data_IF_517482874368
#
_entry.id   IF_517482874368
#
_cell.length_a   1.000
_cell.length_b   1.000
_cell.length_c   1.000
_cell.angle_alpha   90.00
_cell.angle_beta   90.00
_cell.angle_gamma   90.00
#
_symmetry.space_group_name_H-M   'P 1'
#
loop_
_entity.id
_entity.type
_entity.pdbx_description
1 polymer ?
#
# COMPACT_ATOMS: atom_id res chain seq x y z
N UNK A 1 19.89 -1.33 15.80
CA UNK A 1 19.39 -2.17 15.42
C UNK A 1 19.18 -2.57 13.60
N UNK A 2 20.23 -2.52 13.13
CA UNK A 2 20.44 -2.52 10.91
C UNK A 2 19.93 -4.14 10.66
N UNK A 3 18.36 -4.07 10.80
CA UNK A 3 17.27 -4.70 9.85
C UNK A 3 17.86 -4.42 8.30
N UNK A 4 19.08 -4.89 7.74
CA UNK A 4 19.44 -4.13 6.43
C UNK A 4 19.40 -5.96 5.40
N UNK A 5 17.97 -5.93 4.86
CA UNK A 5 18.58 -6.91 3.48
C UNK A 5 17.39 -7.10 3.09
N UNK A 6 16.02 -6.39 3.26
CA UNK A 6 14.87 -6.54 2.57
C UNK A 6 15.27 -5.90 1.16
N UNK A 7 15.26 -6.48 -0.01
CA UNK A 7 14.48 -6.16 -1.67
C UNK A 7 13.58 -6.50 -1.70
N UNK A 8 12.57 -5.68 -2.57
CA UNK A 8 11.19 -6.22 -2.92
C UNK A 8 11.74 -6.41 -4.37
N UNK A 9 10.94 -8.34 -4.59
CA UNK A 9 12.08 -8.74 -6.14
C UNK A 9 10.15 -8.80 -6.80
N UNK A 10 9.46 -8.06 -6.93
CA UNK A 10 8.09 -8.22 -6.99
C UNK A 10 7.15 -9.38 -7.49
N UNK A 11 7.56 -10.02 -6.26
CA UNK A 11 7.01 -11.23 -6.58
C UNK A 11 5.54 -11.11 -6.09
N UNK A 12 4.40 -9.77 -5.97
CA UNK A 12 3.45 -9.65 -5.44
C UNK A 12 2.53 -9.98 -4.59
N UNK A 13 3.42 -11.22 -3.26
CA UNK A 13 3.13 -11.71 -2.47
C UNK A 13 2.52 -10.62 -1.02
N UNK A 14 3.56 -9.76 -0.47
CA UNK A 14 3.24 -8.57 -0.07
C UNK A 14 1.81 -7.85 -0.50
N UNK A 15 2.43 -7.34 -1.39
CA UNK A 15 0.71 -6.47 -1.99
C UNK A 15 -0.64 -7.06 -1.84
N UNK A 16 -0.26 -8.28 -2.44
CA UNK A 16 -1.58 -9.30 -2.53
C UNK A 16 -1.99 -9.85 -1.24
N UNK A 17 -1.72 -9.47 0.10
CA UNK A 17 -1.92 -10.07 1.13
C UNK A 17 -1.98 -8.76 1.84
N UNK A 18 -1.21 -7.84 1.70
CA UNK A 18 -1.70 -6.76 2.79
C UNK A 18 -3.35 -5.53 2.31
N UNK A 19 -3.83 -6.48 3.52
CA UNK A 19 -5.32 -5.59 3.07
C UNK A 19 -5.29 -4.77 4.50
N UNK A 20 -5.52 -3.55 4.15
CA UNK A 20 -5.56 -2.31 4.86
C UNK A 20 -6.84 -1.42 4.31
N UNK A 21 -7.94 -0.65 4.75
CA UNK A 21 -8.99 0.26 4.81
C UNK A 21 -8.76 1.79 4.63
N UNK A 22 -7.69 1.65 6.08
CA UNK A 22 -7.15 3.37 6.45
C UNK A 22 -5.18 3.47 6.24
N UNK A 23 -5.39 4.55 5.95
CA UNK A 23 -3.74 5.09 5.77
C UNK A 23 -3.92 6.77 7.10
N UNK A 24 -2.26 6.34 7.58
CA UNK A 24 -2.23 7.67 8.23
C UNK A 24 -2.34 9.00 7.68
N UNK A 25 -2.75 10.21 8.38
CA UNK A 25 -2.24 11.56 7.49
C UNK A 25 -1.58 11.73 7.07
N UNK A 26 -0.31 11.37 7.90
CA UNK A 26 1.13 11.32 7.00
C UNK A 26 1.12 11.33 5.74
N UNK A 27 0.30 9.86 5.58
CA UNK A 27 0.44 9.33 3.73
C UNK A 27 -0.72 9.79 2.89
N UNK A 28 -1.37 11.28 3.71
CA UNK A 28 -2.02 12.31 2.69
C UNK A 28 -1.33 13.17 2.24
N UNK A 29 -0.72 13.86 3.89
CA UNK A 29 0.08 15.39 3.50
C UNK A 29 1.47 14.65 2.47
N UNK A 30 1.86 13.34 2.59
CA UNK A 30 2.88 13.16 1.34
C UNK A 30 2.44 13.21 -0.04
N UNK A 31 0.97 12.43 -0.54
CA UNK A 31 0.49 12.46 -1.83
C UNK A 31 -0.10 14.24 -1.95
N UNK A 32 -0.60 14.78 -0.81
CA UNK A 32 -0.94 16.00 -1.37
C UNK A 32 0.58 16.61 -1.60
N UNK A 33 2.01 16.90 -0.72
CA UNK A 33 3.22 17.48 -1.31
C UNK A 33 3.74 17.27 -2.40
N UNK A 34 3.40 15.83 -2.75
CA UNK A 34 3.97 15.23 -4.25
C UNK A 34 2.91 15.54 -5.52
N UNK A 35 1.78 16.62 -5.12
CA UNK A 35 0.87 15.98 -6.20
C UNK A 35 0.06 15.23 -6.84
N UNK A 36 -0.28 13.91 -5.99
CA UNK A 36 -0.61 13.00 -6.77
C UNK A 36 -2.34 12.95 -6.05
N UNK A 37 -2.74 13.61 -6.99
CA UNK A 37 -3.90 13.74 -7.12
C UNK A 37 -4.86 12.70 -7.66
N UNK A 38 -4.34 11.65 -8.50
CA UNK A 38 -4.53 10.36 -8.58
C UNK A 38 -4.46 9.45 -7.71
N UNK A 39 -4.00 9.38 -6.34
CA UNK A 39 -4.04 8.64 -5.38
C UNK A 39 -4.99 9.01 -4.56
N UNK A 40 -5.15 10.26 -4.24
CA UNK A 40 -6.00 11.57 -3.13
C UNK A 40 -7.49 11.33 -3.93
N UNK A 41 -7.76 11.27 -5.01
CA UNK A 41 -9.52 10.64 -5.39
C UNK A 41 -9.82 9.28 -5.12
N UNK A 42 -8.90 8.45 -5.01
CA UNK A 42 -8.87 7.06 -4.10
C UNK A 42 -9.35 7.29 -2.98
N UNK A 43 -9.12 8.01 -2.20
CA UNK A 43 -9.00 8.42 -0.42
C UNK A 43 -10.27 8.81 0.15
N UNK A 44 -11.22 8.23 0.89
CA UNK A 44 -12.61 8.81 1.35
C UNK A 44 -12.07 9.45 2.91
N UNK A 45 -12.02 10.49 2.95
CA UNK A 45 -12.47 11.52 4.35
C UNK A 45 -13.32 11.02 5.31
N UNK A 46 -13.64 10.35 6.33
CA UNK A 46 -14.65 10.29 7.22
C UNK A 46 -14.66 11.01 8.50
N UNK A 47 -15.69 11.57 8.88
CA UNK A 47 -15.85 11.97 10.16
C UNK A 47 -16.01 11.09 11.39
N UNK A 48 -14.93 11.09 12.49
CA UNK A 48 -14.97 10.11 13.44
C UNK A 48 -15.62 10.42 14.33
N UNK A 49 -15.63 11.75 14.98
CA UNK A 49 -15.84 12.81 16.25
C UNK A 49 -15.46 13.68 16.39
N UNK A 50 -15.52 14.53 17.13
CA UNK A 50 -14.71 15.78 17.79
C UNK A 50 -13.66 16.63 16.46
N UNK A 51 -14.04 16.67 15.67
CA UNK A 51 -13.67 17.13 14.31
C UNK A 51 -12.18 16.03 13.80
N UNK A 52 -12.17 15.12 14.36
CA UNK A 52 -11.06 14.14 13.67
C UNK A 52 -11.63 13.26 12.57
N UNK A 53 -10.54 12.93 11.54
CA UNK A 53 -11.16 12.27 10.46
C UNK A 53 -10.25 10.66 10.46
N UNK A 54 -10.88 9.90 9.92
CA UNK A 54 -10.40 8.56 9.01
C UNK A 54 -10.06 8.69 7.76
N UNK A 55 -9.21 8.26 7.08
CA UNK A 55 -8.62 8.23 5.66
C UNK A 55 -8.84 7.01 5.02
N UNK A 56 -10.05 6.21 4.28
CA UNK A 56 -11.05 5.06 3.73
C UNK A 56 -9.67 4.91 2.54
N UNK A 57 -9.19 4.14 2.15
CA UNK A 57 -8.39 3.43 0.88
C UNK A 57 -9.19 2.16 0.91
N UNK A 58 -9.25 1.37 -0.34
CA UNK A 58 -9.29 2.51 -1.67
C UNK A 58 -10.46 2.39 -1.83
N UNK A 59 -11.36 3.62 -2.28
CA UNK A 59 -12.35 3.98 -2.39
C UNK A 59 -12.53 4.12 -4.43
N UNK A 60 -13.18 3.72 -5.09
CA UNK A 60 -13.20 4.36 -6.78
C UNK A 60 -13.77 5.03 -6.79
N UNK A 61 -13.11 5.77 -7.61
CA UNK A 61 -13.47 7.37 -7.72
C UNK A 61 -14.51 7.56 -8.35
N UNK A 62 -15.03 6.56 -9.33
CA UNK A 62 -16.03 6.55 -10.05
C UNK A 62 -17.29 6.18 -9.55
N UNK A 63 -17.44 4.89 -8.56
CA UNK A 63 -18.35 3.85 -8.19
C UNK A 63 -19.07 4.34 -6.33
N UNK A 64 -17.55 4.93 -6.16
CA UNK A 64 -17.75 4.96 -4.87
C UNK A 64 -17.81 4.02 -3.59
N UNK A 65 -17.41 2.90 -4.49
CA UNK A 65 -17.27 1.93 -3.59
C UNK A 65 -16.19 1.29 -3.34
N UNK A 66 -15.96 0.21 -2.30
CA UNK A 66 -14.81 -0.16 -1.85
C UNK A 66 -14.12 -1.36 -2.68
N UNK A 67 -13.13 -1.45 -3.04
CA UNK A 67 -12.62 -1.89 -4.02
C UNK A 67 -11.77 -3.43 -3.10
N UNK A 68 -11.64 -4.28 -3.84
CA UNK A 68 -11.66 -5.64 -3.21
C UNK A 68 -9.75 -6.25 -3.12
N UNK A 69 -8.91 -5.22 -3.71
CA UNK A 69 -7.55 -5.04 -3.88
C UNK A 69 -7.30 -3.94 -4.04
N UNK A 70 -5.52 -3.51 -4.06
CA UNK A 70 -4.94 -2.60 -4.35
C UNK A 70 -5.28 -2.24 -5.64
N UNK A 71 -5.48 -0.63 -6.00
CA UNK A 71 -5.55 -0.42 -7.76
C UNK A 71 -4.43 -0.14 -8.28
N UNK A 72 -3.55 -0.08 -7.41
CA UNK A 72 -2.07 0.27 -7.38
C UNK A 72 -0.89 -0.83 -8.34
N UNK A 73 -1.71 -2.01 -7.60
CA UNK A 73 -0.99 -3.24 -8.06
C UNK A 73 -1.15 -4.01 -9.40
N UNK A 74 -0.07 -3.57 -10.37
CA UNK A 74 0.11 -4.04 -11.61
C UNK A 74 0.21 -5.26 -11.94
N UNK A 75 -0.43 -6.93 -12.37
CA UNK A 75 0.68 -7.62 -13.07
C UNK A 75 1.22 -7.25 -14.43
N UNK A 76 2.61 -7.62 -14.77
CA UNK A 76 2.77 -7.85 -16.00
C UNK A 76 2.59 -9.23 -16.15
N UNK A 77 2.22 -9.14 -17.95
CA UNK A 77 1.90 -10.30 -18.70
C UNK A 77 3.13 -10.92 -18.96
N UNK A 78 3.20 -12.42 -18.56
CA UNK A 78 4.27 -13.45 -19.08
C UNK A 78 5.25 -13.85 -18.05
N UNK A 79 5.42 -12.74 -17.13
CA UNK A 79 6.34 -13.43 -15.70
C UNK A 79 5.28 -12.94 -14.77
N UNK A 80 5.03 -13.76 -13.42
CA UNK A 80 4.42 -13.75 -12.77
C UNK A 80 4.82 -12.11 -11.53
N UNK A 81 5.62 -11.42 -12.21
CA UNK A 81 5.62 -9.76 -11.54
C UNK A 81 4.46 -9.68 -11.21
N UNK A 82 4.68 -8.98 -10.20
CA UNK A 82 3.97 -7.54 -9.93
C UNK A 82 4.51 -6.25 -9.33
N UNK A 83 4.09 -5.19 -10.06
CA UNK A 83 4.78 -3.77 -10.16
C UNK A 83 3.70 -2.95 -9.44
N UNK A 84 4.17 -1.89 -7.94
CA UNK A 84 3.27 -1.61 -7.54
C UNK A 84 3.62 0.05 -8.38
N UNK A 85 2.37 0.87 -9.18
CA UNK A 85 2.50 1.72 -9.72
C UNK A 85 2.57 3.28 -8.48
N UNK A 86 2.77 3.10 -7.46
CA UNK A 86 2.95 4.06 -6.44
C UNK A 86 4.33 4.19 -5.90
N UNK A 87 4.81 2.79 -6.24
CA UNK A 87 6.31 2.49 -4.97
C UNK A 87 6.93 3.52 -4.42
N UNK A 88 6.74 4.57 -5.12
CA UNK A 88 7.83 5.96 -4.44
C UNK A 88 7.15 6.56 -2.97
N UNK A 89 6.02 6.49 -3.38
CA UNK A 89 4.82 7.03 -2.57
C UNK A 89 3.92 6.12 -1.56
N UNK A 90 4.21 5.11 -1.92
CA UNK A 90 3.73 4.12 -0.88
C UNK A 90 3.10 4.93 0.18
N UNK A 91 2.01 4.10 0.78
CA UNK A 91 1.39 4.17 1.99
C UNK A 91 2.36 3.68 3.20
N UNK A 92 2.47 3.97 4.59
CA UNK A 92 3.38 4.15 5.38
C UNK A 92 3.07 2.52 5.97
N UNK A 93 1.78 1.94 6.04
CA UNK A 93 1.78 0.82 6.32
C UNK A 93 2.44 -0.72 5.07
N UNK A 94 2.68 -0.22 4.01
CA UNK A 94 2.83 -0.76 2.61
C UNK A 94 4.60 -0.68 2.81
N UNK A 95 5.07 0.43 3.43
CA UNK A 95 6.79 0.81 3.24
C UNK A 95 7.10 -0.25 4.59
N UNK A 96 6.42 -0.47 5.32
CA UNK A 96 6.99 -1.03 6.65
C UNK A 96 6.32 -2.72 6.53
N UNK A 97 6.24 -2.88 5.12
CA UNK A 97 5.41 -4.57 4.91
C UNK A 97 6.75 -4.79 4.12
N UNK A 98 6.62 -6.20 4.73
CA UNK A 98 6.58 -6.96 5.68
C UNK A 98 7.46 -6.70 7.10
N UNK A 99 6.64 -6.66 7.90
CA UNK A 99 7.13 -6.51 9.06
C UNK A 99 8.10 -7.08 9.95
N UNK A 100 8.67 -8.12 9.45
CA UNK A 100 9.63 -9.21 9.91
C UNK A 100 10.01 -10.25 9.06
N UNK A 101 11.16 -10.88 9.09
CA UNK A 101 11.74 -11.88 8.17
C UNK A 101 10.62 -12.86 8.48
N UNK A 102 10.21 -13.17 9.60
CA UNK A 102 9.11 -14.40 10.14
C UNK A 102 7.71 -13.82 9.35
N UNK A 103 7.25 -12.75 9.51
CA UNK A 103 5.69 -12.36 8.74
C UNK A 103 6.39 -12.58 7.43
N UNK A 104 7.51 -11.93 7.08
CA UNK A 104 7.81 -12.25 5.52
C UNK A 104 7.59 -13.93 4.85
N UNK A 105 8.22 -14.74 5.72
CA UNK A 105 8.29 -16.36 5.49
C UNK A 105 7.04 -16.46 5.76
N UNK A 106 5.96 -16.11 6.52
CA UNK A 106 3.94 -16.65 6.31
C UNK A 106 3.47 -16.62 5.30
N UNK A 107 3.73 -15.18 4.52
CA UNK A 107 3.31 -14.70 3.34
C UNK A 107 4.08 -15.42 2.19
N UNK A 108 5.38 -15.80 1.91
CA UNK A 108 6.09 -16.50 1.21
C UNK A 108 6.96 -15.28 0.73
N UNK A 109 7.34 -14.48 0.90
CA UNK A 109 7.95 -12.94 0.12
C UNK A 109 9.56 -13.77 0.06
N UNK A 110 9.43 -13.37 -0.87
CA UNK A 110 10.98 -13.23 -1.86
C UNK A 110 11.83 -12.82 -1.20
N UNK A 111 11.79 -11.27 -1.04
CA UNK A 111 12.65 -10.24 -0.90
C UNK A 111 13.54 -10.09 0.33
N UNK A 112 13.44 -10.54 1.25
CA UNK A 112 14.25 -11.35 2.58
C UNK A 112 15.98 -11.96 1.85
N UNK A 113 16.69 -11.57 1.50
CA UNK A 113 18.51 -12.79 1.50
C UNK A 113 18.75 -12.86 2.73
N UNK A 114 18.86 -14.41 2.40
CA UNK A 114 19.51 -14.84 3.21
C UNK A 114 20.45 -14.78 4.37
#
# INVERSE_FOLDING_TARGET
>A
MTQKKFNCKQCGNCCLYACFDEVEEADIRLWEEKGRTDILDWVRRKPIGDGDYAYEVWIDPRTREEVDGCPWLKSLPGNSQHICQIYDVRPTICRYFPASRKHAAEIGCKGFEE
#
